data_IF_246564930636
#
_entry.id   IF_246564930636
#
_cell.length_a   1.000
_cell.length_b   1.000
_cell.length_c   1.000
_cell.angle_alpha   90.00
_cell.angle_beta   90.00
_cell.angle_gamma   90.00
#
_symmetry.space_group_name_H-M   'P 1'
#
loop_
_entity.id
_entity.type
_entity.pdbx_description
1 polymer ?
#
# COMPACT_ATOMS: atom_id res chain seq x y z
N UNK A 1 17.84 -26.47 -18.83
CA UNK A 1 18.19 -27.07 -17.13
C UNK A 1 17.26 -26.07 -16.28
N UNK A 2 16.22 -26.54 -15.72
CA UNK A 2 15.42 -26.41 -14.52
C UNK A 2 15.60 -25.74 -13.83
N UNK A 3 15.81 -24.66 -13.07
CA UNK A 3 16.15 -24.38 -12.17
C UNK A 3 15.61 -25.20 -10.53
N UNK A 4 16.74 -25.96 -9.86
CA UNK A 4 16.30 -26.50 -8.83
C UNK A 4 15.17 -25.99 -7.82
N UNK A 5 13.71 -26.57 -7.46
CA UNK A 5 13.14 -26.73 -6.48
C UNK A 5 13.58 -25.53 -5.14
N UNK A 6 13.46 -23.90 -5.00
CA UNK A 6 13.71 -23.69 -3.97
C UNK A 6 14.26 -22.43 -3.87
N UNK A 7 15.11 -21.90 -5.15
CA UNK A 7 16.24 -20.71 -4.76
C UNK A 7 15.36 -20.00 -6.13
N UNK A 8 15.15 -18.30 -5.60
CA UNK A 8 14.58 -17.41 -6.22
C UNK A 8 15.54 -17.21 -7.28
N UNK A 9 16.01 -16.87 -8.27
CA UNK A 9 16.97 -16.10 -9.27
C UNK A 9 16.60 -14.49 -9.10
N UNK A 10 17.39 -13.93 -8.80
CA UNK A 10 17.92 -12.33 -8.29
C UNK A 10 18.37 -11.64 -9.10
N UNK A 11 17.88 -10.36 -9.69
CA UNK A 11 19.24 -9.42 -9.66
C UNK A 11 19.07 -8.15 -9.18
N UNK A 12 19.99 -7.62 -9.12
CA UNK A 12 19.95 -6.27 -8.12
C UNK A 12 19.22 -4.89 -9.11
N UNK A 13 18.84 -3.86 -8.28
CA UNK A 13 18.08 -2.82 -9.09
C UNK A 13 18.12 -1.81 -8.26
N UNK A 14 18.74 -0.63 -8.43
CA UNK A 14 19.04 0.15 -6.77
C UNK A 14 19.28 -0.36 -5.88
N UNK A 15 20.15 -1.37 -5.02
CA UNK A 15 20.12 -2.33 -4.21
C UNK A 15 19.18 -3.03 -3.66
N UNK A 16 18.14 -3.45 -4.24
CA UNK A 16 16.91 -4.41 -4.23
C UNK A 16 16.98 -5.21 -4.58
N UNK A 17 17.24 -6.20 -4.47
CA UNK A 17 17.00 -7.74 -5.27
C UNK A 17 15.92 -8.47 -5.59
N UNK A 18 15.34 -8.45 -7.06
CA UNK A 18 14.14 -8.46 -7.67
C UNK A 18 14.19 -9.82 -8.19
N UNK A 19 13.35 -10.95 -7.91
CA UNK A 19 13.33 -11.98 -8.32
C UNK A 19 11.50 -12.25 -9.16
N UNK A 20 11.74 -12.55 -10.47
CA UNK A 20 10.84 -12.29 -11.43
C UNK A 20 10.32 -13.67 -11.86
N UNK A 21 8.92 -14.03 -11.42
CA UNK A 21 8.21 -15.24 -11.61
C UNK A 21 7.31 -15.05 -12.87
N UNK A 22 7.12 -16.10 -13.51
CA UNK A 22 5.89 -15.97 -14.79
C UNK A 22 4.61 -16.09 -14.00
N UNK A 23 4.27 -17.11 -13.11
CA UNK A 23 2.57 -16.98 -12.13
C UNK A 23 3.02 -17.20 -10.86
N UNK A 24 2.50 -16.74 -9.81
CA UNK A 24 2.40 -16.95 -8.89
C UNK A 24 1.35 -17.58 -7.88
N UNK A 25 0.42 -17.23 -7.02
CA UNK A 25 -0.46 -17.38 -6.23
C UNK A 25 -1.00 -15.95 -6.04
N UNK A 26 0.15 -15.27 -5.30
CA UNK A 26 0.45 -14.04 -4.59
C UNK A 26 1.48 -13.46 -4.83
N UNK A 27 2.06 -12.57 -5.25
CA UNK A 27 3.69 -12.07 -4.31
C UNK A 27 4.25 -11.24 -3.37
N UNK A 28 2.86 -11.24 -2.53
CA UNK A 28 3.33 -10.65 -0.97
C UNK A 28 2.91 -12.05 -0.71
N UNK A 29 2.47 -13.03 -0.80
CA UNK A 29 2.55 -14.88 0.03
C UNK A 29 4.15 -15.55 -0.03
N UNK A 30 4.48 -15.15 -1.50
CA UNK A 30 5.95 -15.61 -1.35
C UNK A 30 7.51 -14.59 -1.14
N UNK A 31 6.75 -13.40 -0.60
CA UNK A 31 7.69 -12.20 -0.05
C UNK A 31 7.40 -12.47 1.12
N UNK A 32 6.25 -12.92 2.06
CA UNK A 32 5.97 -13.38 3.21
C UNK A 32 6.74 -14.88 3.38
N UNK A 33 6.66 -15.67 2.90
CA UNK A 33 7.56 -16.84 3.07
C UNK A 33 8.92 -16.22 3.10
N UNK A 34 9.53 -16.33 1.81
CA UNK A 34 10.53 -15.85 2.15
C UNK A 34 11.19 -14.61 3.66
N UNK A 35 10.66 -14.00 4.00
CA UNK A 35 10.50 -13.05 5.18
C UNK A 35 10.27 -14.30 6.33
N UNK A 36 9.76 -14.92 6.66
CA UNK A 36 9.74 -16.47 7.60
C UNK A 36 10.89 -17.03 7.32
N UNK A 37 11.89 -17.31 6.27
CA UNK A 37 13.06 -17.90 6.34
C UNK A 37 14.22 -16.90 6.40
N UNK A 38 14.09 -15.79 6.98
CA UNK A 38 14.84 -15.09 7.62
C UNK A 38 15.62 -13.66 6.20
N UNK A 39 14.72 -14.09 5.31
CA UNK A 39 15.39 -13.33 4.40
C UNK A 39 15.15 -11.89 4.75
N UNK A 40 16.33 -11.25 4.63
CA UNK A 40 16.51 -10.08 5.07
C UNK A 40 15.48 -8.76 3.99
N UNK A 41 15.96 -7.52 4.36
CA UNK A 41 15.26 -6.41 4.07
C UNK A 41 15.44 -6.08 2.84
N UNK A 42 14.84 -5.51 1.32
CA UNK A 42 14.98 -5.61 0.03
C UNK A 42 14.80 -6.55 -0.63
N UNK A 43 13.93 -7.55 -0.80
CA UNK A 43 13.43 -8.50 -1.51
C UNK A 43 12.65 -8.04 -2.05
N UNK A 44 12.50 -8.09 -3.45
CA UNK A 44 11.04 -7.39 -4.38
C UNK A 44 10.89 -8.77 -5.45
N UNK A 45 9.74 -9.19 -5.26
CA UNK A 45 8.95 -10.56 -5.83
C UNK A 45 7.95 -9.68 -7.37
N UNK A 46 8.39 -9.56 -8.34
CA UNK A 46 7.37 -9.58 -9.74
C UNK A 46 6.60 -10.73 -10.40
N UNK A 47 5.93 -10.54 -11.00
CA UNK A 47 5.02 -11.65 -11.71
C UNK A 47 4.39 -10.99 -12.75
N UNK A 48 4.13 -11.79 -13.82
CA UNK A 48 3.24 -11.80 -14.93
C UNK A 48 1.31 -12.13 -14.28
N UNK A 49 1.48 -12.94 -13.50
CA UNK A 49 -0.06 -13.05 -13.57
C UNK A 49 -0.13 -13.99 -11.99
N UNK A 50 -0.67 -13.27 -11.12
CA UNK A 50 -1.54 -13.67 -9.86
C UNK A 50 -2.76 -14.48 -9.89
N UNK A 51 -3.04 -15.67 -9.64
CA UNK A 51 -4.16 -16.64 -9.72
C UNK A 51 -4.89 -16.49 -8.40
N UNK A 52 -4.37 -15.76 -7.45
CA UNK A 52 -4.96 -15.40 -6.29
C UNK A 52 -4.30 -14.51 -5.39
N UNK A 53 -4.34 -13.37 -6.59
CA UNK A 53 -3.99 -11.70 -6.53
C UNK A 53 -5.35 -11.08 -5.24
N UNK A 54 -4.52 -10.23 -4.08
CA UNK A 54 -5.07 -9.72 -2.76
C UNK A 54 -5.25 -8.36 -2.83
N UNK A 55 -6.30 -7.77 -2.67
CA UNK A 55 -6.98 -6.56 -1.80
C UNK A 55 -7.35 -6.45 -0.98
N UNK A 56 -7.79 -5.40 -0.57
CA UNK A 56 -8.30 -5.27 1.30
C UNK A 56 -9.51 -5.41 1.56
N UNK A 57 -9.96 -5.77 2.61
CA UNK A 57 -11.66 -6.63 2.98
C UNK A 57 -11.66 -7.73 1.72
N UNK A 58 -10.77 -8.96 2.24
CA UNK A 58 -11.02 -10.05 1.01
C UNK A 58 -11.44 -9.85 -0.76
N UNK A 59 -11.08 -8.50 -0.80
CA UNK A 59 -11.30 -8.41 -2.86
C UNK A 59 -9.98 -8.64 -3.34
N UNK A 60 -10.47 -9.38 -4.43
CA UNK A 60 -9.17 -9.54 -5.47
C UNK A 60 -8.51 -8.44 -6.28
N UNK A 61 -7.07 -8.93 -6.56
CA UNK A 61 -6.59 -8.31 -7.63
C UNK A 61 -6.64 -9.17 -8.60
N UNK A 62 -6.98 -9.13 -9.54
CA UNK A 62 -7.48 -9.54 -11.00
C UNK A 62 -6.98 -8.43 -12.27
N UNK A 63 -5.79 -9.42 -13.08
CA UNK A 63 -5.26 -8.93 -13.83
C UNK A 63 -5.30 -9.74 -15.07
N UNK A 64 -5.79 -9.55 -16.63
CA UNK A 64 -4.99 -10.51 -17.51
C UNK A 64 -3.56 -10.98 -17.36
N UNK A 65 -2.77 -11.95 -17.71
CA UNK A 65 -1.23 -12.34 -17.49
C UNK A 65 -0.77 -11.61 -18.65
N UNK A 66 0.27 -10.82 -18.10
CA UNK A 66 1.22 -9.90 -18.71
C UNK A 66 0.84 -8.09 -18.55
N UNK A 67 -0.39 -8.34 -18.45
CA UNK A 67 -1.13 -6.91 -18.48
C UNK A 67 -0.88 -5.75 -17.34
N UNK A 68 -0.41 -6.09 -16.41
CA UNK A 68 -0.33 -5.37 -15.20
C UNK A 68 1.21 -5.25 -14.80
N UNK A 69 1.64 -4.23 -13.62
CA UNK A 69 2.84 -4.44 -12.88
C UNK A 69 2.87 -5.19 -11.87
N UNK A 70 2.88 -6.09 -11.45
CA UNK A 70 2.35 -6.99 -10.18
C UNK A 70 3.24 -6.88 -8.90
N UNK A 71 4.17 -6.55 -8.12
CA UNK A 71 5.36 -6.68 -7.09
C UNK A 71 4.89 -6.71 -5.86
N UNK A 72 5.61 -6.77 -5.23
CA UNK A 72 5.89 -6.85 -3.49
C UNK A 72 7.07 -6.98 -3.19
N UNK A 73 7.31 -6.06 -2.20
CA UNK A 73 8.44 -5.63 -1.45
C UNK A 73 8.60 -5.76 0.19
N UNK A 74 10.24 -6.48 0.78
CA UNK A 74 9.71 -6.61 1.79
C UNK A 74 10.90 -5.42 2.70
N UNK A 75 10.39 -4.84 3.99
CA UNK A 75 10.37 -3.75 4.33
C UNK A 75 11.01 -4.23 6.08
N UNK A 76 11.35 -3.35 6.05
CA UNK A 76 11.66 -3.11 7.97
C UNK A 76 12.08 -1.84 8.57
N UNK A 77 11.29 -1.01 8.40
CA UNK A 77 10.75 0.60 8.33
C UNK A 77 11.69 0.40 10.03
N UNK A 78 11.48 -0.44 11.14
CA UNK A 78 11.83 -0.04 12.06
C UNK A 78 13.23 -0.17 13.07
N UNK A 79 14.13 -0.76 11.72
CA UNK A 79 15.53 -1.03 11.40
C UNK A 79 16.32 0.41 10.41
N UNK A 80 15.30 0.59 9.32
CA UNK A 80 15.75 1.60 8.63
C UNK A 80 16.96 2.52 9.18
N UNK A 81 18.22 2.31 8.44
CA UNK A 81 19.38 3.17 8.77
C UNK A 81 19.44 4.61 8.38
N UNK A 82 18.41 4.98 7.21
CA UNK A 82 18.17 6.53 6.95
C UNK A 82 17.13 7.14 7.84
N UNK A 83 16.12 6.50 8.87
CA UNK A 83 15.32 6.57 10.05
C UNK A 83 14.60 5.70 10.55
N UNK A 84 14.75 4.52 11.59
CA UNK A 84 13.76 4.22 12.01
C UNK A 84 12.21 4.54 12.53
N UNK A 85 11.10 3.70 11.71
CA UNK A 85 9.75 3.91 12.07
C UNK A 85 8.83 3.42 12.88
N UNK A 86 8.00 4.08 14.04
CA UNK A 86 7.32 3.33 14.94
C UNK A 86 6.45 2.65 14.18
N UNK A 87 5.45 1.44 14.79
CA UNK A 87 4.95 0.41 13.99
C UNK A 87 3.27 1.57 13.96
N UNK A 88 3.16 2.42 14.91
CA UNK A 88 2.05 3.46 14.93
C UNK A 88 1.85 4.33 13.75
N UNK A 89 3.12 4.52 13.10
CA UNK A 89 3.34 5.46 12.23
C UNK A 89 3.53 4.01 10.52
N UNK A 90 3.30 3.17 10.51
CA UNK A 90 3.31 2.30 9.26
C UNK A 90 2.95 2.34 8.70
N UNK A 91 1.52 3.18 8.07
CA UNK A 91 0.63 3.76 7.14
C UNK A 91 1.71 4.66 6.19
N UNK A 92 2.68 5.35 6.48
CA UNK A 92 4.22 6.08 5.64
C UNK A 92 5.04 5.13 5.01
N UNK A 93 4.97 3.65 4.94
CA UNK A 93 5.15 2.67 4.41
C UNK A 93 4.37 2.75 3.22
N UNK A 94 3.07 2.66 3.04
CA UNK A 94 2.30 2.77 2.26
C UNK A 94 2.32 3.73 1.31
N UNK A 95 2.33 5.22 1.78
CA UNK A 95 2.21 6.50 1.38
C UNK A 95 4.45 6.81 0.42
N UNK A 96 5.08 5.78 1.21
CA UNK A 96 6.20 6.16 0.61
C UNK A 96 6.46 5.09 -0.95
N UNK A 97 5.51 4.02 -1.22
CA UNK A 97 5.43 3.08 -1.96
C UNK A 97 4.92 3.98 -2.83
N UNK A 98 3.56 3.96 -2.45
CA UNK A 98 2.45 4.92 -3.46
C UNK A 98 3.09 5.65 -3.94
N UNK A 99 3.86 6.76 -3.54
CA UNK A 99 4.74 7.87 -3.93
C UNK A 99 5.64 7.48 -4.88
N UNK A 100 6.13 6.43 -4.75
CA UNK A 100 7.32 5.63 -6.12
C UNK A 100 6.75 5.48 -6.70
N UNK A 101 5.46 4.85 -6.52
CA UNK A 101 4.84 4.14 -8.19
C UNK A 101 4.21 5.31 -8.80
N UNK A 102 3.83 6.71 -7.85
CA UNK A 102 3.62 7.40 -8.62
C UNK A 102 3.90 8.17 -9.40
N UNK A 103 5.66 8.61 -8.92
CA UNK A 103 6.63 9.01 -9.64
C UNK A 103 7.25 8.34 -10.69
N UNK A 104 6.97 7.11 -10.90
CA UNK A 104 7.45 6.13 -12.16
C UNK A 104 6.14 6.57 -12.79
N UNK A 105 4.87 6.70 -12.37
CA UNK A 105 4.31 6.65 -13.93
C UNK A 105 4.27 8.10 -14.27
N UNK A 106 4.52 9.07 -13.73
CA UNK A 106 4.98 10.64 -14.16
C UNK A 106 6.14 10.74 -14.95
N UNK A 107 7.19 10.01 -14.86
CA UNK A 107 8.57 9.76 -15.45
C UNK A 107 8.50 8.61 -16.69
N UNK A 108 7.52 7.67 -16.69
CA UNK A 108 7.46 6.67 -17.75
C UNK A 108 6.78 6.91 -18.62
N UNK A 109 5.39 6.84 -18.01
CA UNK A 109 4.05 7.45 -18.47
C UNK A 109 3.22 8.72 -18.86
N UNK A 110 4.67 9.91 -18.54
CA UNK A 110 3.80 11.03 -18.60
C UNK A 110 2.78 11.06 -17.07
N UNK A 111 2.13 10.31 -16.82
CA UNK A 111 1.01 10.60 -16.36
C UNK A 111 1.15 10.48 -14.91
N UNK A 112 0.25 11.62 -14.41
CA UNK A 112 0.43 12.21 -12.78
C UNK A 112 -0.77 11.64 -12.21
N UNK A 113 -0.50 10.45 -11.62
CA UNK A 113 -0.93 9.84 -10.43
C UNK A 113 -1.23 10.87 -9.51
N UNK A 114 -2.90 11.11 -8.43
CA UNK A 114 -3.19 11.42 -7.42
C UNK A 114 -2.91 10.61 -6.47
N UNK A 115 -3.01 10.17 -5.21
CA UNK A 115 -3.16 9.23 -4.30
C UNK A 115 -4.60 9.74 -3.41
N UNK A 116 -5.26 8.56 -3.83
CA UNK A 116 -7.07 7.83 -2.67
C UNK A 116 -6.42 7.59 -1.13
N UNK A 117 -6.89 8.20 -0.03
CA UNK A 117 -6.28 7.36 0.88
C UNK A 117 -7.25 6.36 1.35
N UNK A 118 -6.94 4.97 1.59
CA UNK A 118 -5.55 5.07 2.58
C UNK A 118 -4.61 4.40 1.03
N UNK A 119 -5.06 3.66 0.26
CA UNK A 119 -3.84 3.33 -0.97
C UNK A 119 -4.10 2.43 -1.80
N UNK A 120 -5.06 4.00 -2.49
CA UNK A 120 -5.63 3.52 -4.15
C UNK A 120 -4.97 5.06 -4.81
N UNK A 121 -4.20 4.37 -6.45
CA UNK A 121 -3.78 5.66 -6.89
C UNK A 121 -4.50 5.70 -8.13
N UNK A 122 -4.92 7.14 -8.45
CA UNK A 122 -5.74 7.74 -9.37
C UNK A 122 -5.23 8.52 -10.09
N UNK A 123 -5.98 7.85 -11.53
CA UNK A 123 -5.50 8.81 -12.79
C UNK A 123 -6.70 10.30 -12.57
N UNK A 124 -6.21 10.97 -13.43
CA UNK A 124 -6.81 12.34 -13.58
C UNK A 124 -8.52 12.45 -13.35
N UNK A 125 -8.94 11.55 -14.02
CA UNK A 125 -10.44 11.57 -14.01
C UNK A 125 -10.73 10.84 -12.54
N UNK A 126 -9.82 10.27 -12.13
CA UNK A 126 -10.64 9.50 -10.83
C UNK A 126 -10.69 8.51 -10.68
N UNK A 127 -10.43 7.96 -12.08
CA UNK A 127 -10.25 6.49 -11.90
C UNK A 127 -9.00 5.53 -11.47
N UNK A 128 -9.31 4.46 -10.25
CA UNK A 128 -8.27 3.49 -10.12
C UNK A 128 -7.35 3.30 -11.02
N UNK A 129 -6.26 3.45 -10.95
CA UNK A 129 -4.95 2.75 -11.43
C UNK A 129 -4.04 1.85 -10.88
N UNK A 130 -3.89 2.35 -9.69
CA UNK A 130 -3.26 1.13 -8.79
C UNK A 130 -3.72 0.79 -7.72
N UNK A 131 -3.57 -0.25 -7.03
CA UNK A 131 -3.81 -0.43 -5.60
C UNK A 131 -2.41 -1.17 -4.50
N UNK A 132 -2.36 -0.67 -3.46
CA UNK A 132 -1.33 -0.80 -2.72
C UNK A 132 -1.82 -1.67 -1.25
N UNK A 133 -1.09 -2.92 -1.11
CA UNK A 133 -1.43 -4.15 0.20
C UNK A 133 -0.10 -3.81 0.88
N UNK A 134 -0.38 -3.79 2.34
CA UNK A 134 0.80 -3.88 3.17
C UNK A 134 0.06 -4.58 4.03
N UNK A 135 1.35 -5.82 4.47
CA UNK A 135 1.07 -6.98 5.65
C UNK A 135 2.36 -6.98 6.28
N UNK A 136 1.93 -6.64 7.77
CA UNK A 136 2.81 -6.86 8.59
C UNK A 136 3.08 -8.76 8.52
N UNK A 137 4.24 -8.35 8.77
CA UNK A 137 5.37 -10.14 8.82
C UNK A 137 6.02 -9.66 10.09
N UNK A 138 5.74 -10.70 11.26
CA UNK A 138 5.98 -10.62 12.71
C UNK A 138 7.13 -11.56 12.12
N UNK A 139 8.02 -11.33 12.87
CA UNK A 139 9.31 -12.30 12.86
C UNK A 139 9.13 -13.89 13.60
N UNK A 140 9.82 -14.76 13.08
CA UNK A 140 10.36 -15.84 13.56
C UNK A 140 9.89 -16.55 15.27
N UNK A 141 9.93 -14.99 16.11
CA UNK A 141 9.98 -15.01 17.59
C UNK A 141 8.19 -14.71 18.23
N UNK A 142 7.43 -14.80 17.46
CA UNK A 142 6.27 -14.44 17.27
C UNK A 142 4.80 -15.19 16.63
N UNK A 143 4.50 -16.10 17.17
CA UNK A 143 3.76 -17.02 16.37
C UNK A 143 2.25 -16.61 15.66
N UNK A 144 2.66 -16.58 14.41
CA UNK A 144 1.14 -16.99 13.66
C UNK A 144 -0.37 -15.61 14.00
N UNK A 145 0.51 -14.20 13.33
CA UNK A 145 -0.41 -13.47 12.94
C UNK A 145 0.08 -12.44 11.34
N UNK A 146 -0.86 -12.85 10.40
CA UNK A 146 -0.64 -11.92 9.15
C UNK A 146 -1.63 -10.73 9.73
N UNK A 147 -1.44 -9.68 9.91
CA UNK A 147 -2.20 -8.47 10.13
C UNK A 147 -1.99 -7.44 9.31
N UNK A 148 -3.32 -7.25 8.13
CA UNK A 148 -3.18 -6.19 7.44
C UNK A 148 -3.27 -4.52 8.02
N UNK A 149 -2.37 -4.02 7.64
CA UNK A 149 -1.89 -2.35 8.32
C UNK A 149 -3.08 -1.28 7.89
N UNK A 150 -3.79 -1.66 7.08
CA UNK A 150 -4.94 -0.64 7.70
C UNK A 150 -5.98 -0.90 8.11
N UNK A 151 -5.97 -2.49 9.22
CA UNK A 151 -6.73 -2.46 10.20
C UNK A 151 -6.45 -2.53 11.13
N UNK A 152 -5.13 -1.74 11.82
CA UNK A 152 -4.99 -1.72 12.93
C UNK A 152 -5.74 -1.21 14.06
N UNK A 153 -6.36 -2.65 14.69
CA UNK A 153 -6.86 -2.57 15.86
C UNK A 153 -5.56 -2.97 16.64
N UNK A 154 -4.61 -2.02 16.94
CA UNK A 154 -3.56 -2.43 17.90
C UNK A 154 -4.00 -1.19 18.97
N UNK A 155 -4.55 -1.32 19.59
CA UNK A 155 -5.29 -0.31 20.70
C UNK A 155 -5.02 -1.21 22.19
N UNK A 156 -4.29 -0.85 22.99
CA UNK A 156 -4.56 -0.97 24.46
C UNK A 156 -4.54 -2.67 24.98
N UNK A 157 -3.43 -3.06 25.12
CA UNK A 157 -3.41 -3.64 26.39
C UNK A 157 -2.14 -3.66 27.34
N UNK A 158 -2.64 -3.04 28.10
CA UNK A 158 -1.23 -3.12 29.75
C UNK A 158 -0.43 -4.04 29.84
N UNK A 159 1.05 -4.54 29.54
CA UNK A 159 1.29 -5.09 29.76
C UNK A 159 2.36 -4.98 30.79
N UNK A 160 3.01 -5.99 31.38
CA UNK A 160 3.89 -5.51 32.82
C UNK A 160 5.56 -5.28 32.71
N UNK A 161 6.12 -4.77 33.27
CA UNK A 161 7.62 -3.66 32.93
C UNK A 161 8.77 -5.08 32.49
N UNK A 162 8.29 -5.80 32.40
CA UNK A 162 9.46 -7.48 32.06
C UNK A 162 9.04 -7.72 30.31
N UNK A 163 7.99 -7.66 30.18
CA UNK A 163 7.26 -7.79 28.28
C UNK A 163 7.61 -6.45 27.69
N UNK A 164 7.64 -5.27 28.47
CA UNK A 164 7.85 -3.73 27.93
C UNK A 164 9.19 -4.14 26.51
N UNK A 165 10.61 -4.58 27.44
CA UNK A 165 11.74 -4.58 26.64
C UNK A 165 11.44 -5.84 25.30
N UNK A 166 11.01 -6.44 25.50
CA UNK A 166 10.41 -7.91 24.46
C UNK A 166 10.32 -7.20 23.52
N UNK A 167 9.05 -6.12 23.98
CA UNK A 167 7.60 -5.72 23.47
C UNK A 167 8.58 -4.38 22.12
N UNK A 168 9.32 -3.65 22.92
CA UNK A 168 10.22 -2.77 22.13
C UNK A 168 11.11 -3.16 21.53
N UNK A 169 12.06 -4.62 21.55
CA UNK A 169 12.38 -5.20 20.73
C UNK A 169 11.54 -5.64 19.49
N UNK A 170 10.37 -5.86 19.79
CA UNK A 170 9.68 -6.93 18.55
C UNK A 170 9.12 -5.51 17.69
N UNK A 171 8.78 -4.13 18.71
CA UNK A 171 8.24 -2.90 18.03
C UNK A 171 9.58 -2.49 17.18
N UNK A 172 10.74 -2.42 17.20
CA UNK A 172 12.36 -2.17 16.67
C UNK A 172 12.10 -3.18 15.34
N UNK A 173 12.07 -4.52 15.46
CA UNK A 173 11.94 -5.66 14.08
C UNK A 173 10.86 -5.60 13.68
N UNK A 174 9.85 -5.14 13.07
CA UNK A 174 8.51 -5.52 12.28
C UNK A 174 9.08 -5.28 11.33
N UNK A 175 8.13 -6.35 10.09
CA UNK A 175 8.93 -6.63 8.84
C UNK A 175 7.79 -6.02 8.10
N UNK A 176 7.29 -5.62 6.94
CA UNK A 176 6.13 -5.33 6.41
C UNK A 176 6.37 -6.05 4.55
N UNK A 177 5.59 -6.54 4.28
CA UNK A 177 5.26 -7.10 2.78
C UNK A 177 4.27 -5.68 2.28
N UNK A 178 4.95 -5.29 1.13
CA UNK A 178 3.67 -4.02 0.72
C UNK A 178 3.60 -4.76 -0.69
N UNK A 179 2.52 -5.20 -1.09
CA UNK A 179 2.47 -5.45 -2.90
C UNK A 179 1.65 -4.18 -3.31
N UNK A 180 1.74 -4.18 -4.73
CA UNK A 180 1.48 -3.10 -5.33
C UNK A 180 0.74 -3.86 -6.82
N UNK A 181 -0.47 -3.65 -6.81
CA UNK A 181 -1.26 -4.07 -8.34
C UNK A 181 -1.26 -2.36 -8.91
N UNK A 182 -0.42 -2.80 -10.09
CA UNK A 182 -0.72 -1.47 -11.12
C UNK A 182 -1.27 -2.07 -12.54
N UNK A 183 -2.00 -1.24 -13.06
CA UNK A 183 -2.42 -1.18 -14.31
C UNK A 183 -1.84 -0.65 -15.12
N UNK A 184 -1.44 -1.51 -16.26
CA UNK A 184 -0.73 -0.83 -17.11
C UNK A 184 -1.30 -0.99 -18.85
N UNK A 185 -1.75 -1.67 -19.06
CA UNK A 185 -2.06 -2.01 -20.78
C UNK A 185 -3.73 -2.53 -20.57
N UNK A 186 -4.26 -3.13 -19.90
CA UNK A 186 -5.68 -3.33 -19.76
C UNK A 186 -5.81 -2.71 -17.60
N UNK A 187 -7.24 -2.95 -17.31
CA UNK A 187 -7.63 -2.02 -16.47
C UNK A 187 -9.29 -2.90 -16.21
N UNK A 188 -10.29 -3.46 -14.92
CA UNK A 188 -11.65 -3.65 -15.07
C UNK A 188 -12.27 -2.27 -15.09
N UNK A 189 -13.65 -2.83 -15.39
CA UNK A 189 -14.32 -1.89 -15.77
C UNK A 189 -14.34 -0.61 -14.24
N UNK A 190 -14.47 0.46 -14.94
CA UNK A 190 -14.55 1.80 -13.80
C UNK A 190 -12.96 2.23 -13.48
N UNK A 191 -12.09 1.07 -13.73
CA UNK A 191 -10.57 1.51 -13.66
C UNK A 191 -9.95 2.17 -15.17
N UNK A 192 -8.94 2.64 -14.62
CA UNK A 192 -8.02 2.95 -16.00
C UNK A 192 -6.43 2.15 -15.90
N UNK A 193 -6.22 2.06 -16.83
CA UNK A 193 -4.46 1.51 -16.89
C UNK A 193 -4.05 2.74 -17.61
N UNK A 194 -2.52 2.96 -17.83
CA UNK A 194 -1.26 3.54 -18.35
C UNK A 194 -1.04 3.48 -19.88
N UNK A 195 -1.46 2.68 -20.17
CA UNK A 195 -1.43 2.94 -21.52
C UNK A 195 -2.39 3.55 -22.36
N UNK A 196 -3.44 3.51 -21.60
CA UNK A 196 -4.69 4.73 -22.29
C UNK A 196 -4.43 5.70 -21.73
N UNK A 197 -4.00 6.09 -20.77
CA UNK A 197 -3.41 7.60 -20.14
C UNK A 197 -2.83 7.97 -21.02
N UNK A 198 -1.57 7.57 -21.00
CA UNK A 198 -0.19 7.91 -21.87
C UNK A 198 -0.35 8.46 -23.42
N UNK A 199 -1.31 7.20 -24.25
CA UNK A 199 -1.76 7.13 -25.76
C UNK A 199 -0.70 6.26 -26.25
N UNK A 200 0.31 5.56 -25.33
CA UNK A 200 1.16 4.57 -26.24
C UNK A 200 0.98 3.68 -24.65
N UNK A 201 1.98 1.98 -25.23
CA UNK A 201 2.63 1.33 -24.69
C UNK A 201 3.31 1.82 -23.43
N UNK A 202 3.30 1.36 -22.15
CA UNK A 202 4.68 2.08 -21.29
C UNK A 202 5.22 0.65 -20.70
N UNK A 203 6.34 0.76 -20.90
CA UNK A 203 7.49 -0.29 -20.32
C UNK A 203 7.50 -0.98 -18.97
N UNK A 204 6.94 -2.26 -18.16
CA UNK A 204 6.94 -2.86 -16.60
C UNK A 204 7.91 -2.40 -16.51
N UNK A 205 8.81 -2.82 -16.92
CA UNK A 205 10.59 -2.80 -16.41
C UNK A 205 11.33 -1.52 -16.29
N UNK A 206 10.83 -0.28 -16.72
CA UNK A 206 11.06 1.09 -16.61
C UNK A 206 9.89 1.35 -15.56
N UNK A 207 9.01 1.07 -15.12
CA UNK A 207 8.40 1.86 -14.67
C UNK A 207 8.63 0.40 -12.86
N UNK A 208 8.98 -0.39 -12.92
CA UNK A 208 9.76 -1.08 -12.00
C UNK A 208 10.79 -0.70 -11.13
N UNK A 209 11.76 -0.33 -12.54
CA UNK A 209 12.93 0.46 -12.24
C UNK A 209 13.08 1.93 -11.72
N UNK A 210 12.00 2.77 -12.05
CA UNK A 210 11.67 3.86 -11.63
C UNK A 210 11.27 4.46 -10.26
N UNK A 211 10.15 3.07 -9.89
CA UNK A 211 9.61 3.28 -8.71
C UNK A 211 10.30 2.85 -7.33
N UNK A 212 11.20 1.54 -7.54
CA UNK A 212 12.53 1.34 -6.66
C UNK A 212 13.46 1.97 -6.67
N UNK A 213 13.99 3.06 -7.62
CA UNK A 213 15.13 4.18 -7.50
C UNK A 213 13.82 4.81 -6.38
N UNK A 214 12.97 5.56 -6.66
CA UNK A 214 11.99 6.66 -6.11
C UNK A 214 11.77 5.93 -4.71
N UNK A 215 11.70 4.68 -4.32
CA UNK A 215 11.23 4.16 -3.25
C UNK A 215 12.77 4.11 -2.24
N UNK A 216 14.23 4.19 -2.70
CA UNK A 216 14.95 4.03 -2.33
C UNK A 216 15.64 5.54 -1.66
N UNK A 217 15.10 6.42 -2.48
CA UNK A 217 15.32 7.95 -2.38
C UNK A 217 14.48 8.39 -1.19
N UNK A 218 12.99 7.54 -1.37
CA UNK A 218 12.36 8.16 -0.16
C UNK A 218 11.58 7.02 1.62
N UNK A 219 12.39 6.18 0.99
CA UNK A 219 12.62 5.47 2.35
C UNK A 219 13.76 5.63 3.39
N UNK A 220 12.90 6.07 4.52
CA UNK A 220 13.40 6.70 6.20
C UNK A 220 13.85 7.99 5.79
N UNK A 221 12.89 8.74 4.85
CA UNK A 221 12.29 10.05 5.08
C UNK A 221 11.00 10.41 5.55
N UNK A 222 10.63 9.33 6.68
CA UNK A 222 9.53 9.73 7.02
C UNK A 222 8.49 11.46 6.68
N UNK A 223 9.20 12.26 7.31
CA UNK A 223 8.38 13.50 7.69
C UNK A 223 8.15 14.31 6.24
N UNK A 224 9.44 13.48 5.34
CA UNK A 224 9.41 14.47 3.63
C UNK A 224 8.68 13.54 3.08
N UNK A 225 7.94 11.90 3.44
CA UNK A 225 7.14 11.45 3.09
C UNK A 225 5.76 11.79 3.51
N UNK A 226 5.61 11.94 4.49
CA UNK A 226 4.36 12.66 5.21
C UNK A 226 3.81 14.01 4.30
N UNK A 227 4.29 14.67 4.10
CA UNK A 227 4.16 15.93 3.59
C UNK A 227 3.97 15.96 1.91
N UNK A 228 4.83 14.88 1.28
CA UNK A 228 4.31 14.74 -0.13
C UNK A 228 2.92 13.76 -0.59
N UNK A 229 3.08 12.77 0.38
CA UNK A 229 1.55 12.28 0.73
C UNK A 229 0.24 13.15 0.23
N UNK A 230 -0.04 14.39 1.71
CA UNK A 230 -0.43 15.25 1.65
C UNK A 230 -0.60 16.13 0.58
N UNK A 231 0.09 16.37 -0.01
CA UNK A 231 0.13 17.40 -1.14
C UNK A 231 -0.42 16.52 -2.41
N UNK A 232 -0.20 15.18 -2.49
CA UNK A 232 -0.50 14.25 -3.38
C UNK A 232 -2.03 13.57 -3.38
N UNK A 233 -2.89 13.75 -2.06
CA UNK A 233 -3.67 13.24 -1.49
C UNK A 233 -5.21 13.84 -2.52
N UNK A 234 -5.62 13.27 -3.49
CA UNK A 234 -7.17 13.78 -3.93
C UNK A 234 -8.13 13.43 -2.39
N UNK A 235 -7.90 12.80 -1.52
CA UNK A 235 -9.13 12.52 -0.54
C UNK A 235 -9.08 14.38 0.19
N UNK A 236 -8.08 15.10 -0.02
CA UNK A 236 -8.48 15.84 0.93
C UNK A 236 -8.98 16.77 0.58
N UNK A 237 -9.73 17.80 1.70
CA UNK A 237 -11.06 18.63 0.71
C UNK A 237 -12.22 18.34 0.08
N UNK A 238 -12.68 16.72 0.02
CA UNK A 238 -13.57 16.71 -0.36
C UNK A 238 -14.84 15.74 0.59
N UNK A 239 -16.04 15.69 0.13
CA UNK A 239 -16.95 15.39 0.91
C UNK A 239 -16.71 13.41 0.86
N UNK A 240 -16.54 12.56 2.03
CA UNK A 240 -16.38 11.36 1.63
C UNK A 240 -17.50 10.44 2.73
N UNK A 241 -17.90 9.03 2.70
CA UNK A 241 -18.33 8.23 3.28
C UNK A 241 -17.20 7.18 3.69
N UNK A 242 -16.64 6.98 4.78
CA UNK A 242 -15.81 6.16 5.41
C UNK A 242 -16.29 4.48 6.05
N UNK A 243 -16.03 4.06 5.25
CA UNK A 243 -16.71 2.33 5.50
C UNK A 243 -15.34 1.48 6.24
N UNK A 244 -16.34 1.33 7.34
CA UNK A 244 -14.99 0.77 8.63
C UNK A 244 -15.44 -0.63 8.31
N UNK A 245 -14.21 -1.61 8.61
CA UNK A 245 -14.33 -3.28 8.01
C UNK A 245 -15.05 -3.69 9.21
N UNK A 246 -15.24 -3.60 10.30
CA UNK A 246 -15.51 -4.21 11.57
C UNK A 246 -17.57 -3.96 11.50
N UNK A 247 -18.37 -3.67 10.25
CA UNK A 247 -19.57 -3.51 10.31
C UNK A 247 -20.08 -5.09 10.65
N UNK A 248 -20.65 -5.00 12.09
CA UNK A 248 -21.03 -6.67 12.42
C UNK A 248 -22.61 -6.42 12.89
N UNK A 249 -22.89 -5.03 13.22
CA UNK A 249 -23.73 -4.72 13.96
C UNK A 249 -24.92 -4.23 12.98
N UNK A 250 -26.43 -4.03 13.26
CA UNK A 250 -27.30 -3.92 12.72
C UNK A 250 -27.10 -2.03 12.73
N UNK A 251 -26.80 -1.29 11.74
CA UNK A 251 -26.45 0.22 12.13
C UNK A 251 -25.45 0.76 11.57
N UNK A 252 -24.35 -0.03 11.27
CA UNK A 252 -22.94 0.43 10.72
C UNK A 252 -23.14 0.65 9.13
N UNK A 253 -23.78 0.40 8.57
CA UNK A 253 -24.17 0.96 7.16
C UNK A 253 -24.33 2.12 6.72
N UNK A 254 -24.04 2.86 7.64
CA UNK A 254 -24.20 4.38 7.38
C UNK A 254 -22.61 5.30 7.21
N UNK A 255 -21.73 4.45 7.79
CA UNK A 255 -20.08 5.10 7.50
C UNK A 255 -19.91 6.88 8.17
N UNK A 256 -18.68 6.58 8.48
CA UNK A 256 -18.37 7.70 9.16
C UNK A 256 -18.36 9.16 7.86
N UNK A 257 -19.64 9.87 7.57
CA UNK A 257 -19.68 10.94 6.30
C UNK A 257 -19.36 12.13 7.16
N UNK A 258 -18.71 13.14 6.37
CA UNK A 258 -17.52 13.98 6.82
C UNK A 258 -16.73 15.32 5.40
N UNK A 259 -16.12 15.66 5.49
CA UNK A 259 -15.23 16.54 4.92
C UNK A 259 -13.97 15.99 5.61
N UNK A 260 -13.16 15.24 4.48
CA UNK A 260 -11.31 15.02 4.67
C UNK A 260 -10.96 16.25 5.11
N UNK A 261 -10.54 16.32 5.92
CA UNK A 261 -10.02 17.87 6.72
C UNK A 261 -8.35 17.85 6.97
N UNK A 262 -7.81 16.61 6.79
CA UNK A 262 -5.86 16.01 6.75
C UNK A 262 -5.54 14.80 7.08
N UNK A 263 -4.76 14.14 6.86
CA UNK A 263 -4.29 12.97 7.11
C UNK A 263 -3.53 14.00 8.98
N UNK A 264 -3.44 12.66 10.20
CA UNK A 264 -1.86 13.45 10.78
C UNK A 264 -1.10 12.43 10.97
N UNK A 265 0.22 12.86 12.26
CA UNK A 265 1.41 11.94 12.04
C UNK A 265 1.47 10.62 12.07
N UNK A 266 0.18 9.79 12.39
CA UNK A 266 -0.09 8.40 12.23
C UNK A 266 -0.97 7.69 11.02
N UNK A 267 -1.09 8.63 10.46
CA UNK A 267 -1.64 8.93 8.81
C UNK A 267 -3.04 8.79 9.00
N UNK A 268 -4.04 8.70 10.18
CA UNK A 268 -4.95 8.83 10.41
C UNK A 268 -5.98 9.79 9.61
N UNK A 269 -6.70 9.25 8.85
CA UNK A 269 -7.87 10.62 8.16
C UNK A 269 -8.24 11.25 9.03
N UNK A 270 -8.63 12.81 9.44
CA UNK A 270 -9.13 13.48 9.72
C UNK A 270 -10.70 13.51 8.92
N UNK A 271 -11.84 13.46 9.32
CA UNK A 271 -12.87 13.65 8.83
C UNK A 271 -13.67 14.82 9.74
N UNK A 272 -14.02 15.55 9.32
CA UNK A 272 -14.94 16.97 9.95
C UNK A 272 -16.45 16.75 9.46
N UNK A 273 -16.88 15.94 10.67
CA UNK A 273 -18.53 15.33 10.42
C UNK A 273 -19.49 16.34 11.34
N UNK A 274 -20.69 16.73 11.56
CA UNK A 274 -21.78 16.92 12.18
C UNK A 274 -21.64 17.03 13.11
N UNK A 275 -21.00 16.34 13.75
CA UNK A 275 -20.88 15.76 15.52
C UNK A 275 -19.36 16.44 15.40
N UNK A 276 -18.23 16.63 14.96
CA UNK A 276 -16.76 17.24 14.96
C UNK A 276 -16.14 16.39 14.70
N UNK A 277 -14.79 16.87 14.65
CA UNK A 277 -13.70 16.21 14.37
C UNK A 277 -13.63 14.57 14.61
N UNK A 278 -13.38 13.66 13.68
CA UNK A 278 -13.43 11.82 13.79
C UNK A 278 -11.88 11.69 13.28
N UNK A 279 -11.31 10.61 13.66
CA UNK A 279 -9.96 10.10 13.46
C UNK A 279 -10.34 9.05 13.20
N UNK A 280 -9.96 8.68 11.72
CA UNK A 280 -10.32 7.53 10.96
C UNK A 280 -8.80 6.36 10.67
N UNK A 281 -8.42 5.23 11.66
CA UNK A 281 -7.16 4.79 11.61
C UNK A 281 -7.47 3.84 10.22
N UNK A 282 -8.65 3.24 10.46
CA UNK A 282 -8.56 2.14 8.57
C UNK A 282 -10.31 2.39 8.09
N UNK A 283 -10.31 2.11 6.79
CA UNK A 283 -11.84 2.03 5.93
C UNK A 283 -11.06 2.28 4.64
N UNK A 284 -12.38 2.13 4.26
CA UNK A 284 -12.91 2.25 2.82
C UNK A 284 -13.21 3.51 2.39
N UNK A 285 -13.02 4.19 1.70
CA UNK A 285 -13.58 5.74 1.55
C UNK A 285 -14.26 5.88 0.26
N UNK A 286 -15.32 6.21 0.39
CA UNK A 286 -15.93 6.61 -1.00
C UNK A 286 -15.90 7.83 -0.96
N UNK A 287 -15.75 8.67 -1.96
CA UNK A 287 -15.68 10.14 -2.54
C UNK A 287 -16.75 10.26 -2.69
N UNK A 288 -17.77 10.90 -2.23
CA UNK A 288 -18.74 11.52 -2.28
C UNK A 288 -19.39 12.22 -3.69
N UNK A 289 -19.94 11.93 -4.42
CA UNK A 289 -19.71 12.72 -5.72
C UNK A 289 -21.02 13.76 -5.49
N UNK A 290 -20.24 15.08 -5.82
CA UNK A 290 -21.11 16.15 -5.46
C UNK A 290 -22.67 16.28 -6.51
N UNK A 291 -23.38 16.05 -5.79
CA UNK A 291 -24.50 16.11 -6.29
C UNK A 291 -25.16 17.45 -7.15
N UNK A 292 -25.89 17.12 -8.34
CA UNK A 292 -25.77 18.22 -8.72
C UNK A 292 -27.15 19.16 -7.82
N UNK A 293 -27.00 20.46 -7.56
CA UNK A 293 -27.75 20.81 -6.78
C UNK A 293 -29.25 20.71 -7.22
N UNK A 294 -29.84 19.78 -6.61
CA UNK A 294 -31.44 19.87 -6.59
C UNK A 294 -31.93 20.95 -6.95
N UNK A 295 -32.22 21.23 -7.85
CA UNK A 295 -33.24 23.14 -8.41
C UNK A 295 -34.45 23.17 -6.94
N UNK A 296 -34.22 24.00 -6.27
CA UNK A 296 -35.55 24.47 -5.55
C UNK A 296 -36.67 25.09 -6.90
#
# INVERSE_FOLDING_TARGET
MTPAEGQLVVSEVHGYRVARLGATTSTNAVVAGEARKGVGEGLVVTADYQSAGRGRFDRRWEAPPGSGLLFSVLLRPGLAASGALALERGHLVVAAVSLAVARAADAVAGVRLSLKWPNDLLAPDGRKVAGVLAEVAIGAAAGRASTELASTELASTELASTERASTERAAADWAVVVGVGLNVSWAPEGASCLDALAGRPVNKDELLNEALGSLRELYGRWDEVAELYRERLATLGRQVVVHLASGTGPGDEAGIRGQAVGVDSAGRLLVHTATGLVEVAAGDVDHARMGSPTGL
#
